data_IF_192659853159
#
_entry.id   IF_192659853159
#
_cell.length_a   1.000
_cell.length_b   1.000
_cell.length_c   1.000
_cell.angle_alpha   90.00
_cell.angle_beta   90.00
_cell.angle_gamma   90.00
#
_symmetry.space_group_name_H-M   'P 1'
#
loop_
_entity.id
_entity.type
_entity.pdbx_description
1 polymer ?
#
# COMPACT_ATOMS: atom_id res chain seq x y z
N UNK A 1 -32.40 -21.63 -9.54
CA UNK A 1 -31.07 -21.36 -9.57
C UNK A 1 -30.24 -21.82 -8.61
N UNK A 2 -29.86 -22.94 -8.88
CA UNK A 2 -29.00 -22.98 -7.13
C UNK A 2 -28.30 -22.17 -6.73
N UNK A 3 -28.37 -21.77 -5.11
CA UNK A 3 -27.33 -20.67 -4.52
C UNK A 3 -26.46 -21.03 -4.04
N UNK A 4 -25.46 -21.40 -4.28
CA UNK A 4 -23.68 -21.94 -3.48
C UNK A 4 -23.38 -20.75 -2.73
N UNK A 5 -23.59 -20.63 -1.12
CA UNK A 5 -23.02 -19.65 -0.43
C UNK A 5 -21.29 -19.92 -0.37
N UNK A 6 -20.74 -18.58 -0.48
CA UNK A 6 -19.28 -18.40 -0.29
C UNK A 6 -18.68 -17.29 0.21
N UNK A 7 -17.74 -17.88 0.86
CA UNK A 7 -16.80 -17.09 1.90
C UNK A 7 -15.56 -16.32 1.44
N UNK A 8 -15.01 -15.21 1.78
CA UNK A 8 -14.03 -14.63 1.38
C UNK A 8 -13.06 -14.89 3.02
N UNK A 9 -12.30 -15.54 3.22
CA UNK A 9 -11.46 -15.91 4.37
C UNK A 9 -10.18 -15.43 4.66
N UNK A 10 -9.97 -15.10 3.79
CA UNK A 10 -8.73 -13.78 3.98
C UNK A 10 -8.34 -12.51 4.43
N UNK A 11 -7.41 -11.68 4.89
CA UNK A 11 -7.33 -9.97 4.61
C UNK A 11 -6.93 -9.74 6.06
N UNK A 12 -7.09 -8.44 5.97
CA UNK A 12 -6.43 -7.88 7.22
C UNK A 12 -7.84 -7.93 8.58
N UNK A 13 -8.67 -7.99 8.60
CA UNK A 13 -10.09 -7.92 9.51
C UNK A 13 -9.38 -9.28 10.25
N UNK A 14 -8.96 -10.07 9.47
CA UNK A 14 -9.03 -11.46 9.87
C UNK A 14 -7.61 -11.53 10.96
N UNK A 15 -6.61 -11.03 10.12
CA UNK A 15 -5.45 -10.94 10.63
C UNK A 15 -5.37 -10.21 11.74
N UNK A 16 -6.13 -9.31 11.74
CA UNK A 16 -6.30 -8.39 12.82
C UNK A 16 -6.30 -8.62 14.26
N UNK A 17 -7.30 -9.33 14.01
CA UNK A 17 -8.39 -9.68 15.12
C UNK A 17 -7.14 -10.98 16.38
N UNK A 18 -6.49 -12.09 14.71
CA UNK A 18 -5.82 -12.42 15.45
C UNK A 18 -4.46 -12.12 16.34
N UNK A 19 -3.80 -10.78 16.08
CA UNK A 19 -3.05 -9.99 16.44
C UNK A 19 -3.07 -9.68 17.92
N UNK A 20 -4.67 -9.15 17.94
CA UNK A 20 -5.90 -8.93 19.30
C UNK A 20 -5.01 -9.80 20.15
N UNK A 21 -6.09 -11.12 19.87
CA UNK A 21 -6.06 -11.96 20.76
C UNK A 21 -4.83 -12.70 20.82
N UNK A 22 -3.96 -12.71 20.67
CA UNK A 22 -3.03 -13.74 20.54
C UNK A 22 -1.05 -12.93 20.50
N UNK A 23 -1.30 -11.96 20.25
CA UNK A 23 -0.25 -10.69 19.86
C UNK A 23 0.53 -10.56 18.34
N UNK A 24 1.26 -9.71 18.61
CA UNK A 24 1.73 -9.34 17.01
C UNK A 24 2.78 -10.02 16.46
N UNK A 25 3.79 -11.31 17.42
CA UNK A 25 4.94 -11.57 17.20
C UNK A 25 5.45 -13.23 17.22
N UNK A 26 4.25 -13.23 16.42
CA UNK A 26 4.04 -15.11 16.16
C UNK A 26 4.68 -15.53 14.58
N UNK A 27 5.14 -16.72 14.87
CA UNK A 27 5.49 -16.95 13.28
C UNK A 27 4.78 -17.10 12.56
N UNK A 28 5.20 -17.17 11.14
CA UNK A 28 3.96 -17.04 10.10
C UNK A 28 2.96 -17.87 9.67
N UNK A 29 3.74 -19.57 9.91
CA UNK A 29 2.96 -20.54 10.24
C UNK A 29 1.53 -20.61 10.97
N UNK A 30 2.20 -19.76 12.20
CA UNK A 30 1.04 -20.16 13.44
C UNK A 30 -0.01 -19.21 13.42
N UNK A 31 0.00 -17.68 13.07
CA UNK A 31 -0.16 -16.83 12.28
C UNK A 31 -1.44 -17.23 11.19
N UNK A 32 -1.05 -17.71 10.12
CA UNK A 32 -2.20 -18.53 9.22
C UNK A 32 -2.94 -19.68 9.68
N UNK A 33 -2.56 -20.47 10.68
CA UNK A 33 -3.60 -21.77 11.36
C UNK A 33 -4.22 -20.95 12.38
N UNK A 34 -4.02 -19.61 13.18
CA UNK A 34 -5.07 -18.99 13.90
C UNK A 34 -6.16 -18.47 13.05
N UNK A 35 -5.91 -17.71 11.83
CA UNK A 35 -6.34 -17.38 11.08
C UNK A 35 -7.51 -18.32 9.87
N UNK A 36 -7.11 -19.17 10.03
CA UNK A 36 -7.92 -20.67 9.14
C UNK A 36 -9.08 -20.97 10.35
N UNK A 37 -8.70 -20.99 11.27
CA UNK A 37 -9.02 -21.73 12.95
C UNK A 37 -10.53 -20.42 12.79
N UNK A 38 -10.06 -18.93 13.28
CA UNK A 38 -10.89 -17.77 13.43
C UNK A 38 -12.24 -17.86 11.84
N UNK A 39 -11.48 -17.99 11.37
CA UNK A 39 -11.88 -17.70 9.86
C UNK A 39 -13.58 -18.81 9.64
N UNK A 40 -13.32 -19.98 10.00
CA UNK A 40 -13.59 -21.49 10.37
C UNK A 40 -14.87 -21.09 11.29
N UNK A 41 -14.51 -20.97 12.70
CA UNK A 41 -15.21 -20.41 13.52
C UNK A 41 -16.55 -19.46 13.14
N UNK A 42 -16.06 -18.23 12.43
CA UNK A 42 -16.98 -16.90 11.96
C UNK A 42 -17.52 -17.22 10.88
N UNK A 43 -17.56 -18.33 9.85
CA UNK A 43 -18.55 -19.19 8.28
C UNK A 43 -19.80 -19.79 9.72
N UNK A 44 -19.32 -20.33 10.43
CA UNK A 44 -20.30 -21.19 11.13
C UNK A 44 -21.44 -20.83 11.59
N UNK A 45 -21.04 -19.63 12.11
CA UNK A 45 -21.54 -18.66 13.10
C UNK A 45 -22.57 -17.75 11.81
N UNK A 46 -22.41 -17.47 10.83
CA UNK A 46 -22.75 -16.90 9.69
C UNK A 46 -24.10 -17.44 9.01
N UNK A 47 -23.47 -19.00 8.78
CA UNK A 47 -23.91 -19.89 8.35
C UNK A 47 -25.43 -20.01 8.94
N UNK A 48 -25.15 -20.34 10.34
CA UNK A 48 -26.51 -20.68 11.22
C UNK A 48 -27.42 -19.52 11.48
N UNK A 49 -27.02 -18.20 10.81
CA UNK A 49 -27.33 -17.03 10.93
C UNK A 49 -28.17 -16.73 9.72
N UNK A 50 -27.84 -17.41 8.57
CA UNK A 50 -28.38 -17.42 7.05
C UNK A 50 -29.78 -18.09 7.14
N UNK A 51 -29.14 -19.50 7.42
CA UNK A 51 -30.33 -20.75 7.76
C UNK A 51 -31.25 -20.13 8.41
N UNK A 52 -31.32 -19.51 9.97
CA UNK A 52 -32.33 -18.66 10.56
C UNK A 52 -33.14 -17.65 9.93
N UNK A 53 -32.64 -17.53 9.19
CA UNK A 53 -33.50 -15.71 8.12
C UNK A 53 -33.96 -16.53 7.13
N UNK A 54 -33.89 -17.74 7.01
CA UNK A 54 -34.41 -18.53 5.93
C UNK A 54 -33.72 -18.43 4.54
N UNK A 55 -32.64 -18.46 4.33
CA UNK A 55 -31.97 -18.28 3.12
C UNK A 55 -31.41 -19.72 2.60
N UNK A 56 -31.93 -19.60 1.78
CA UNK A 56 -31.71 -21.15 1.08
C UNK A 56 -30.85 -21.51 -0.09
N UNK A 57 -30.01 -22.20 0.21
CA UNK A 57 -28.96 -22.48 -0.49
C UNK A 57 -28.22 -24.10 -0.11
N UNK A 58 -27.32 -24.77 -1.07
CA UNK A 58 -25.84 -25.53 -0.95
C UNK A 58 -25.27 -25.61 0.81
N UNK A 59 -26.02 -25.20 2.00
CA UNK A 59 -24.98 -24.84 3.17
C UNK A 59 -23.69 -25.99 3.42
N UNK A 60 -24.29 -27.11 2.36
CA UNK A 60 -22.95 -28.74 3.09
C UNK A 60 -21.96 -28.19 1.51
N UNK A 61 -21.96 -28.00 1.02
CA UNK A 61 -21.09 -27.70 0.06
C UNK A 61 -21.18 -26.11 -0.20
N UNK A 62 -20.20 -25.54 0.55
CA UNK A 62 -20.25 -24.02 0.37
C UNK A 62 -18.53 -24.10 -0.37
N UNK A 63 -18.70 -22.62 -1.03
CA UNK A 63 -17.49 -22.14 -2.01
C UNK A 63 -16.81 -21.19 -0.48
N UNK A 64 -15.31 -21.97 -0.85
CA UNK A 64 -14.25 -20.83 0.50
C UNK A 64 -12.97 -20.35 0.18
N UNK A 65 -12.75 -19.32 0.34
CA UNK A 65 -11.48 -19.07 -0.69
C UNK A 65 -9.98 -19.67 0.27
N UNK A 66 -9.99 -20.11 1.39
CA UNK A 66 -9.14 -20.51 1.99
C UNK A 66 -9.27 -22.56 2.02
N UNK A 67 -10.01 -22.70 1.35
CA UNK A 67 -9.54 -24.08 0.53
C UNK A 67 -8.37 -24.52 -0.11
N UNK A 68 -7.90 -25.56 0.34
CA UNK A 68 -6.42 -25.36 -0.31
C UNK A 68 -6.30 -25.99 -1.69
N UNK A 69 -7.17 -26.69 -2.59
CA UNK A 69 -7.53 -26.80 -3.75
C UNK A 69 -8.33 -25.09 -4.52
N UNK A 70 -8.50 -24.42 -3.91
CA UNK A 70 -8.53 -22.57 -4.64
C UNK A 70 -7.27 -22.14 -4.35
N UNK A 71 -6.88 -22.39 -3.72
CA UNK A 71 -5.61 -21.58 -2.85
C UNK A 71 -4.69 -22.00 -4.25
N UNK A 72 -4.57 -23.50 -4.64
CA UNK A 72 -3.59 -24.22 -5.42
C UNK A 72 -4.46 -23.79 -6.81
N UNK A 73 -5.29 -23.78 -7.43
CA UNK A 73 -5.84 -22.79 -8.30
C UNK A 73 -5.39 -21.59 -8.49
N UNK A 74 -5.62 -20.77 -7.98
CA UNK A 74 -5.30 -18.91 -7.81
C UNK A 74 -3.43 -19.48 -8.29
N UNK A 75 -2.77 -20.12 -7.39
CA UNK A 75 -1.10 -20.45 -8.19
C UNK A 75 -0.77 -20.45 -9.44
N UNK A 76 -1.74 -21.77 -9.81
CA UNK A 76 -1.73 -21.94 -11.20
C UNK A 76 -2.41 -21.04 -11.91
N UNK A 77 -2.94 -20.32 -11.89
CA UNK A 77 -3.35 -19.04 -12.96
C UNK A 77 -2.62 -18.07 -12.63
N UNK A 78 -2.06 -17.72 -11.84
CA UNK A 78 -1.01 -16.91 -11.37
C UNK A 78 0.20 -17.17 -12.15
N UNK A 79 0.84 -18.61 -12.08
CA UNK A 79 1.63 -19.24 -12.46
C UNK A 79 1.55 -19.64 -14.21
N UNK A 80 0.56 -19.18 -14.89
CA UNK A 80 0.29 -19.40 -16.29
C UNK A 80 0.24 -17.63 -17.00
N UNK A 81 -0.41 -16.58 -16.07
CA UNK A 81 0.47 -15.42 -15.79
C UNK A 81 1.31 -14.99 -16.34
N UNK A 82 2.34 -15.13 -15.23
CA UNK A 82 4.12 -15.47 -15.47
C UNK A 82 4.31 -15.60 -16.22
N UNK A 83 4.33 -16.74 -16.79
CA UNK A 83 5.05 -18.03 -17.94
C UNK A 83 4.48 -17.10 -19.27
N UNK A 84 3.29 -16.34 -19.44
CA UNK A 84 2.78 -15.35 -20.76
C UNK A 84 3.97 -14.03 -20.51
N UNK A 85 4.64 -13.66 -19.29
CA UNK A 85 5.09 -12.62 -19.70
C UNK A 85 4.18 -11.47 -18.93
N UNK A 86 2.94 -11.45 -18.59
CA UNK A 86 2.37 -10.64 -18.02
C UNK A 86 2.68 -10.22 -16.59
N UNK A 87 3.25 -11.06 -15.95
CA UNK A 87 3.74 -10.50 -14.62
C UNK A 87 5.35 -10.31 -14.41
N UNK A 88 5.60 -9.37 -14.16
CA UNK A 88 6.77 -8.70 -13.39
C UNK A 88 7.18 -7.96 -12.53
N UNK A 89 8.42 -8.47 -11.96
CA UNK A 89 8.33 -7.48 -10.71
C UNK A 89 9.50 -5.98 -11.32
N UNK A 90 8.47 -5.27 -10.13
CA UNK A 90 8.87 -3.53 -10.29
C UNK A 90 8.49 -2.40 -8.98
N UNK A 91 8.95 -1.30 -9.14
CA UNK A 91 8.71 -0.85 -8.03
C UNK A 91 7.39 0.06 -8.53
N UNK A 92 6.64 0.26 -7.28
CA UNK A 92 5.42 1.23 -7.09
C UNK A 92 5.27 2.00 -6.15
N UNK A 93 4.74 3.19 -6.21
CA UNK A 93 4.91 3.83 -4.49
C UNK A 93 3.39 3.02 -4.34
N UNK A 94 2.94 2.61 -3.09
CA UNK A 94 2.06 2.70 -2.79
C UNK A 94 1.32 2.67 -1.36
N UNK A 95 0.23 2.62 -0.77
CA UNK A 95 -0.09 3.69 0.69
C UNK A 95 0.08 2.38 1.63
N UNK A 96 1.20 2.87 2.66
CA UNK A 96 1.63 2.25 3.70
C UNK A 96 1.01 2.60 5.17
N UNK A 97 0.12 1.23 6.07
CA UNK A 97 0.01 1.64 7.15
C UNK A 97 1.22 1.16 7.96
N UNK A 98 1.85 2.34 8.64
CA UNK A 98 2.94 2.28 9.85
C UNK A 98 2.47 0.90 11.36
N UNK A 99 0.88 1.54 11.72
CA UNK A 99 0.38 0.56 12.62
C UNK A 99 0.37 -0.69 12.58
N UNK A 100 -0.99 -1.33 11.10
CA UNK A 100 -0.75 -2.07 10.57
C UNK A 100 0.50 -2.88 10.02
N UNK A 101 1.90 -2.11 9.80
CA UNK A 101 2.97 -3.09 8.87
C UNK A 101 2.38 -3.55 7.22
N UNK A 102 1.74 -3.05 7.17
CA UNK A 102 1.11 -3.16 5.50
C UNK A 102 0.50 -2.36 4.27
N UNK A 103 0.71 -3.34 3.56
CA UNK A 103 0.18 -1.70 2.51
C UNK A 103 -1.48 -1.82 2.11
N UNK A 104 -1.95 -0.78 1.95
CA UNK A 104 -3.03 -0.52 1.79
C UNK A 104 -3.86 -0.29 0.31
N UNK A 105 -4.79 -0.86 -0.33
CA UNK A 105 -5.57 -0.40 -1.63
C UNK A 105 -6.31 1.26 -0.97
N UNK A 106 -6.46 1.73 -2.73
CA UNK A 106 -6.85 2.80 -2.30
C UNK A 106 -8.20 2.88 -1.35
N UNK A 107 -9.04 2.08 -1.75
CA UNK A 107 -10.54 2.19 -1.25
C UNK A 107 -9.96 1.64 0.38
N UNK A 108 -9.35 1.48 0.66
CA UNK A 108 -8.96 1.53 2.50
C UNK A 108 -8.11 2.74 2.76
N UNK A 109 -8.46 3.92 1.96
CA UNK A 109 -7.49 5.05 2.35
C UNK A 109 -8.21 5.97 3.19
N UNK A 110 -8.72 6.23 4.19
CA UNK A 110 -9.46 7.12 4.67
C UNK A 110 -8.24 8.86 4.84
N UNK A 111 -8.89 9.99 4.30
CA UNK A 111 -8.41 10.94 4.29
C UNK A 111 -9.10 11.81 5.83
N UNK A 112 -8.05 12.94 6.16
CA UNK A 112 -8.24 13.80 7.37
C UNK A 112 -7.65 14.95 6.64
N UNK A 113 -8.11 16.17 7.76
CA UNK A 113 -7.46 16.95 8.23
C UNK A 113 -6.42 17.16 8.98
N UNK A 114 -4.97 17.57 8.28
CA UNK A 114 -3.70 17.25 9.59
C UNK A 114 -3.38 18.71 9.14
N UNK A 115 -2.62 19.10 10.21
CA UNK A 115 -1.44 20.44 10.29
C UNK A 115 -0.36 19.70 10.15
N UNK A 116 0.55 20.17 9.02
CA UNK A 116 1.44 19.79 8.47
C UNK A 116 2.81 20.91 8.27
N UNK A 117 3.64 20.85 8.79
CA UNK A 117 4.85 21.54 9.24
C UNK A 117 5.32 22.31 7.34
N UNK A 118 5.88 23.13 7.13
CA UNK A 118 5.97 23.70 5.56
C UNK A 118 6.97 24.71 6.02
N UNK A 119 8.28 24.20 4.88
CA UNK A 119 9.46 24.69 4.64
C UNK A 119 10.06 24.92 3.34
N UNK A 120 10.84 26.50 3.22
CA UNK A 120 11.39 26.50 2.15
C UNK A 120 13.07 25.95 2.35
N UNK A 121 13.81 25.68 1.70
CA UNK A 121 14.80 25.10 1.56
C UNK A 121 15.61 25.52 0.26
N UNK A 122 16.79 26.25 0.71
CA UNK A 122 17.75 27.12 -0.25
C UNK A 122 18.99 25.78 -0.52
N UNK A 123 19.30 25.65 -1.70
CA UNK A 123 20.20 25.06 -2.40
C UNK A 123 21.31 26.22 -2.41
N UNK A 124 22.25 25.81 -2.23
CA UNK A 124 23.36 26.59 -2.86
C UNK A 124 24.06 26.08 -3.80
N UNK A 125 23.93 27.09 -5.28
CA UNK A 125 24.53 26.84 -6.19
C UNK A 125 26.36 26.99 -6.06
N UNK A 126 26.59 26.22 -6.65
CA UNK A 126 28.23 25.97 -6.34
C UNK A 126 28.97 26.79 -7.04
N UNK A 127 30.11 27.11 -6.61
CA UNK A 127 31.14 28.66 -6.92
C UNK A 127 31.67 28.03 -8.96
N UNK A 128 31.62 26.68 -9.01
CA UNK A 128 32.31 26.98 -10.12
C UNK A 128 31.05 26.94 -10.88
N UNK A 129 29.66 27.28 -11.12
CA UNK A 129 28.35 27.01 -12.03
C UNK A 129 27.84 28.76 -11.65
N UNK A 130 28.66 28.96 -10.69
CA UNK A 130 28.00 30.54 -10.55
C UNK A 130 28.23 31.67 -12.01
N UNK A 131 29.11 31.63 -12.69
CA UNK A 131 28.94 32.47 -13.97
C UNK A 131 28.26 32.22 -15.12
N UNK A 132 28.23 30.63 -14.32
CA UNK A 132 27.32 30.22 -16.17
C UNK A 132 25.53 30.32 -15.67
N UNK A 133 25.11 30.71 -13.97
CA UNK A 133 23.84 30.81 -13.64
C UNK A 133 24.02 32.60 -14.02
N UNK A 134 25.05 33.15 -13.73
CA UNK A 134 25.31 34.46 -14.17
C UNK A 134 24.91 35.02 -15.43
N UNK A 135 25.28 34.46 -16.46
CA UNK A 135 25.32 34.49 -17.69
C UNK A 135 23.68 34.17 -18.42
N UNK A 136 23.27 33.24 -17.18
CA UNK A 136 21.83 32.60 -18.21
C UNK A 136 20.65 33.83 -17.82
N UNK A 137 20.86 34.63 -16.82
CA UNK A 137 20.20 35.61 -16.51
C UNK A 137 20.98 37.26 -17.10
N UNK A 138 21.47 37.31 -18.06
CA UNK A 138 22.36 38.21 -18.61
C UNK A 138 23.24 39.58 -17.74
N UNK A 139 23.62 38.85 -16.73
CA UNK A 139 24.03 39.61 -15.58
C UNK A 139 26.21 39.09 -15.83
N UNK A 140 26.88 40.52 -15.60
CA UNK A 140 28.70 39.64 -15.77
C UNK A 140 28.68 38.93 -14.81
N UNK A 141 28.27 38.87 -13.46
CA UNK A 141 28.34 37.82 -12.32
C UNK A 141 27.40 37.92 -11.11
N UNK A 142 27.15 37.23 -10.56
CA UNK A 142 26.52 37.28 -9.17
C UNK A 142 27.56 38.10 -7.88
N UNK A 143 26.59 39.36 -7.72
CA UNK A 143 26.94 40.50 -6.58
C UNK A 143 26.89 39.42 -5.18
N UNK A 144 26.43 38.10 -5.06
CA UNK A 144 25.73 37.48 -3.83
C UNK A 144 25.85 36.17 -4.32
N UNK A 145 26.10 35.25 -3.41
CA UNK A 145 25.63 33.89 -3.43
C UNK A 145 24.19 33.50 -3.38
N UNK A 146 24.41 32.57 -5.03
CA UNK A 146 22.52 32.35 -5.34
C UNK A 146 22.07 30.99 -4.47
N UNK A 147 21.24 30.86 -4.57
CA UNK A 147 20.69 29.26 -4.19
C UNK A 147 19.16 29.42 -5.16
N UNK A 148 18.87 27.71 -5.22
CA UNK A 148 17.56 27.59 -5.70
C UNK A 148 16.69 27.19 -4.40
N UNK A 149 15.67 27.94 -4.19
CA UNK A 149 14.34 27.98 -3.21
C UNK A 149 13.57 26.52 -3.75
N UNK A 150 13.51 25.88 -3.05
CA UNK A 150 12.20 24.81 -2.76
C UNK A 150 11.15 24.96 -1.56
N UNK A 151 9.89 24.94 -1.82
CA UNK A 151 9.03 24.81 -0.51
C UNK A 151 8.44 23.27 -0.47
N UNK A 152 8.41 22.95 0.53
CA UNK A 152 8.10 21.80 0.64
C UNK A 152 6.91 21.31 1.93
N UNK A 153 5.91 20.16 2.26
CA UNK A 153 4.91 20.18 2.62
C UNK A 153 5.80 19.14 3.51
N UNK A 154 6.96 18.07 2.94
CA UNK A 154 7.46 17.06 3.34
C UNK A 154 8.42 17.18 3.94
N UNK A 155 8.89 17.67 4.69
CA UNK A 155 10.36 18.08 4.80
C UNK A 155 11.53 16.88 5.67
N UNK A 156 11.23 15.77 5.65
CA UNK A 156 11.40 14.27 5.92
C UNK A 156 12.16 13.80 4.61
N UNK A 157 11.79 13.90 3.39
CA UNK A 157 12.27 13.76 2.15
C UNK A 157 13.20 14.39 1.54
N UNK A 158 14.15 15.78 2.15
CA UNK A 158 15.15 16.28 2.27
C UNK A 158 16.51 15.70 2.62
N UNK A 159 16.71 14.86 3.24
CA UNK A 159 18.02 13.97 3.59
C UNK A 159 18.17 13.10 2.37
N UNK A 160 17.48 12.77 1.21
CA UNK A 160 17.29 11.83 0.13
C UNK A 160 17.32 12.70 -1.37
N UNK A 161 17.01 13.91 -1.11
CA UNK A 161 17.12 14.64 -2.13
C UNK A 161 18.49 14.50 -3.44
N UNK A 162 18.37 13.89 -4.02
CA UNK A 162 19.67 14.64 -5.14
C UNK A 162 19.56 15.08 -6.12
N UNK A 163 18.25 15.63 -6.85
CA UNK A 163 18.23 16.91 -7.53
C UNK A 163 16.89 17.62 -7.91
N UNK A 164 16.99 18.81 -8.00
CA UNK A 164 16.01 20.03 -8.65
C UNK A 164 15.56 19.32 -9.84
N UNK A 165 13.83 19.51 -9.90
CA UNK A 165 13.43 19.81 -11.53
C UNK A 165 12.36 20.96 -11.56
N UNK A 166 13.08 21.88 -12.68
CA UNK A 166 11.64 22.59 -12.84
C UNK A 166 11.21 22.74 -14.40
N UNK A 167 9.55 22.79 -14.21
CA UNK A 167 8.60 23.05 -15.43
C UNK A 167 9.46 24.28 -15.96
N UNK A 168 9.87 24.04 -17.66
CA UNK A 168 10.15 24.76 -18.60
C UNK A 168 9.35 26.17 -18.63
N UNK A 169 8.23 25.89 -18.78
CA UNK A 169 7.54 26.92 -19.18
C UNK A 169 6.03 27.76 -17.97
N UNK A 170 7.50 27.63 -16.53
CA UNK A 170 7.17 28.45 -15.87
C UNK A 170 8.15 29.16 -14.87
N UNK A 171 7.45 30.67 -15.07
CA UNK A 171 8.52 31.43 -14.34
C UNK A 171 9.03 31.88 -12.97
#
# INVERSE_FOLDING_TARGET
>A
APYVPGWDCHGLPIEHKVEVTHGKNLPADKVRELCRAYAAEQIEIQKADFIRLGVLGDWDNPYRTMDFANEANEIRALAEMTKNGYVFKGLKPVNWCFDCGSALAEAEVEYADKPSPTIDVAFPVSSEHADKLAAAFGLAKLDKPAAAVIWTTTPWTIPANQALNAHPEFD
#
